data_IF_431891942435
#
_entry.id   IF_431891942435
#
_cell.length_a   1.000
_cell.length_b   1.000
_cell.length_c   1.000
_cell.angle_alpha   90.00
_cell.angle_beta   90.00
_cell.angle_gamma   90.00
#
_symmetry.space_group_name_H-M   'P 1'
#
loop_
_entity.id
_entity.type
_entity.pdbx_description
1 polymer ?
#
# COMPACT_ATOMS: atom_id res chain seq x y z
N UNK A 1 -17.74 5.08 -34.83
CA UNK A 1 -17.53 4.49 -34.03
C UNK A 1 -15.63 4.69 -33.54
N UNK A 2 -15.48 5.68 -32.54
CA UNK A 2 -13.76 6.37 -32.80
C UNK A 2 -13.14 5.55 -31.55
N UNK A 3 -12.38 4.69 -31.75
CA UNK A 3 -11.61 4.09 -30.32
C UNK A 3 -12.17 3.37 -29.32
N UNK A 4 -12.11 1.81 -29.21
CA UNK A 4 -12.45 1.53 -28.22
C UNK A 4 -11.08 1.03 -27.06
N UNK A 5 -11.36 1.79 -26.50
CA UNK A 5 -9.41 1.71 -25.06
C UNK A 5 -10.32 0.34 -24.45
N UNK A 6 -9.95 -0.52 -24.26
CA UNK A 6 -9.61 -1.82 -23.93
C UNK A 6 -8.46 -1.28 -22.55
N UNK A 7 -9.93 -1.28 -21.17
CA UNK A 7 -9.14 -0.99 -19.90
C UNK A 7 -8.98 -2.54 -19.52
N UNK A 8 -7.74 -3.39 -19.91
CA UNK A 8 -7.26 -3.86 -18.74
C UNK A 8 -7.45 -3.96 -17.38
N UNK A 9 -7.50 -4.94 -16.99
CA UNK A 9 -8.01 -5.20 -15.04
C UNK A 9 -6.29 -5.85 -14.82
N UNK A 10 -5.65 -6.51 -16.09
CA UNK A 10 -4.30 -7.04 -15.17
C UNK A 10 -3.75 -6.27 -14.37
N UNK A 11 -3.13 -6.74 -13.36
CA UNK A 11 -2.49 -6.12 -11.96
C UNK A 11 -1.21 -4.76 -12.87
N UNK A 12 -1.24 -3.65 -11.99
CA UNK A 12 -0.18 -2.60 -13.27
C UNK A 12 1.71 -3.04 -12.76
N UNK A 13 1.98 -3.91 -13.43
CA UNK A 13 3.09 -4.49 -12.82
C UNK A 13 3.19 -5.86 -12.08
N UNK A 14 3.79 -6.82 -12.48
CA UNK A 14 3.47 -8.30 -12.02
C UNK A 14 5.18 -8.43 -10.47
N UNK A 15 5.61 -7.15 -10.46
CA UNK A 15 6.97 -7.02 -9.54
C UNK A 15 6.68 -6.79 -7.97
N UNK A 16 6.90 -7.21 -7.04
CA UNK A 16 6.29 -7.16 -5.50
C UNK A 16 6.96 -5.44 -5.19
N UNK A 17 8.17 -5.47 -6.14
CA UNK A 17 8.84 -4.04 -5.75
C UNK A 17 7.37 -2.65 -6.64
N UNK A 18 6.79 -2.99 -7.34
CA UNK A 18 6.03 -1.91 -7.41
C UNK A 18 4.87 -1.39 -6.77
N UNK A 19 4.66 0.14 -6.22
CA UNK A 19 3.80 0.38 -5.39
C UNK A 19 3.67 2.10 -5.82
N UNK A 20 2.19 2.38 -5.32
CA UNK A 20 1.67 3.78 -5.87
C UNK A 20 2.65 4.60 -5.72
N UNK A 21 3.12 4.96 -4.87
CA UNK A 21 4.59 5.98 -4.31
C UNK A 21 5.09 6.04 -5.61
N UNK A 22 5.89 5.08 -5.91
CA UNK A 22 6.69 5.12 -7.16
C UNK A 22 6.20 5.34 -8.26
N UNK A 23 4.94 4.44 -8.66
CA UNK A 23 4.04 4.76 -9.77
C UNK A 23 4.02 6.82 -10.01
N UNK A 24 3.79 6.88 -9.11
CA UNK A 24 3.54 8.89 -9.09
C UNK A 24 4.87 9.54 -8.99
N UNK A 25 5.93 8.73 -9.07
CA UNK A 25 7.12 9.09 -8.63
C UNK A 25 7.52 10.04 -7.69
N UNK A 26 6.54 9.89 -6.52
CA UNK A 26 6.74 10.90 -5.42
C UNK A 26 7.35 10.17 -4.34
N UNK A 27 8.07 8.81 -4.47
CA UNK A 27 9.28 8.41 -3.87
C UNK A 27 10.65 9.32 -4.47
N UNK A 28 10.75 9.33 -5.08
CA UNK A 28 12.07 10.35 -5.91
C UNK A 28 12.64 11.50 -4.74
N UNK A 29 11.18 12.39 -4.53
CA UNK A 29 10.90 13.45 -3.73
C UNK A 29 11.30 13.36 -2.00
N UNK A 30 10.75 11.80 -1.90
CA UNK A 30 10.81 11.64 -0.31
C UNK A 30 12.33 10.82 0.12
N UNK A 31 12.94 10.54 -0.63
CA UNK A 31 14.20 9.50 -0.95
C UNK A 31 15.38 10.58 -0.76
N UNK A 32 15.50 12.35 -1.56
CA UNK A 32 15.91 13.20 -1.38
C UNK A 32 15.71 13.99 0.21
N UNK A 33 14.17 14.25 0.45
CA UNK A 33 13.94 14.76 1.70
C UNK A 33 14.57 14.11 2.77
N UNK A 34 14.66 12.77 2.90
CA UNK A 34 15.44 11.84 3.49
C UNK A 34 17.12 12.02 3.54
N UNK A 35 17.21 12.24 2.45
CA UNK A 35 18.87 11.94 2.35
C UNK A 35 19.64 13.93 2.85
N UNK A 36 18.50 14.45 2.60
CA UNK A 36 18.42 15.68 3.44
C UNK A 36 18.67 16.23 4.92
N UNK A 37 18.42 15.06 5.40
CA UNK A 37 18.45 14.84 6.83
C UNK A 37 19.98 15.59 7.80
N UNK A 38 19.83 16.07 8.37
CA UNK A 38 21.26 15.98 9.40
C UNK A 38 21.96 14.51 9.29
N UNK A 39 21.49 13.64 10.25
CA UNK A 39 21.74 12.71 10.35
C UNK A 39 22.20 11.83 8.22
N UNK A 40 21.52 11.83 7.90
CA UNK A 40 22.00 11.36 6.91
C UNK A 40 23.05 11.51 6.16
N UNK A 41 23.12 13.33 5.97
CA UNK A 41 24.36 14.09 5.80
C UNK A 41 25.80 13.68 6.43
N UNK A 42 25.93 13.46 7.54
CA UNK A 42 26.54 13.20 8.39
C UNK A 42 27.06 11.44 8.18
N UNK A 43 26.15 10.81 7.80
CA UNK A 43 26.67 9.13 7.32
C UNK A 43 26.96 9.27 6.48
N UNK A 44 27.25 10.09 5.26
CA UNK A 44 27.16 9.85 3.88
C UNK A 44 26.22 9.74 3.02
N UNK A 45 24.79 9.62 3.56
CA UNK A 45 23.73 8.50 2.81
C UNK A 45 23.12 9.52 1.45
N UNK A 46 23.22 8.44 0.41
CA UNK A 46 22.77 9.33 -0.86
C UNK A 46 21.28 9.23 -0.97
N UNK A 47 20.34 9.93 -1.78
CA UNK A 47 18.92 9.56 -1.98
C UNK A 47 18.77 8.08 -2.65
N UNK A 48 19.57 7.28 -3.21
CA UNK A 48 19.80 6.14 -3.19
C UNK A 48 19.58 4.93 -2.01
N UNK A 49 20.37 5.37 -0.80
CA UNK A 49 20.57 4.42 0.25
C UNK A 49 19.33 4.40 0.95
N UNK A 50 18.14 5.16 0.56
CA UNK A 50 16.85 5.23 0.77
C UNK A 50 15.75 4.23 -0.07
N UNK A 51 16.24 3.35 -1.12
CA UNK A 51 15.40 2.72 -1.92
C UNK A 51 15.83 1.59 -1.77
N UNK A 52 14.53 0.88 -1.46
CA UNK A 52 14.40 -0.60 -1.07
C UNK A 52 14.54 -1.24 -2.89
N UNK A 53 15.29 -0.63 -3.71
CA UNK A 53 15.24 -1.64 -5.03
C UNK A 53 16.52 -1.19 -5.59
N UNK A 54 17.30 -0.59 -4.87
CA UNK A 54 19.25 -0.01 -5.09
C UNK A 54 19.34 -0.78 -3.49
N UNK A 55 20.68 -1.48 -3.79
CA UNK A 55 21.93 -1.44 -2.23
C UNK A 55 22.15 -0.36 -2.16
N UNK A 56 22.36 -0.81 -0.39
CA UNK A 56 22.67 0.09 0.54
C UNK A 56 21.76 0.15 1.41
N UNK A 57 20.93 0.67 1.51
CA UNK A 57 19.92 1.11 2.92
C UNK A 57 18.98 -0.50 3.02
N UNK A 58 18.52 -1.10 1.61
CA UNK A 58 17.66 -1.97 1.99
C UNK A 58 17.85 -3.11 2.35
N UNK A 59 17.36 -3.94 3.22
CA UNK A 59 17.69 -5.25 3.49
C UNK A 59 18.09 -5.84 2.46
N UNK A 60 19.00 -6.82 2.88
CA UNK A 60 20.37 -7.76 2.01
C UNK A 60 19.66 -9.01 1.78
N UNK A 61 19.12 -9.70 2.42
CA UNK A 61 18.36 -10.87 2.53
C UNK A 61 16.94 -10.41 1.83
N UNK A 62 15.95 -9.67 1.99
CA UNK A 62 14.96 -9.99 1.30
C UNK A 62 14.92 -8.91 -0.05
N UNK A 63 16.07 -8.56 0.01
CA UNK A 63 16.54 -7.42 -1.42
C UNK A 63 14.98 -6.18 -1.15
N UNK A 64 14.95 -5.57 -0.10
CA UNK A 64 13.87 -4.62 0.16
C UNK A 64 12.44 -5.06 -0.10
N UNK A 65 12.13 -6.47 -0.33
CA UNK A 65 10.91 -6.97 -0.08
C UNK A 65 9.99 -6.98 1.02
N UNK A 66 10.44 -7.04 1.95
CA UNK A 66 10.09 -7.06 3.32
C UNK A 66 9.38 -8.70 3.93
N UNK A 67 9.37 -9.36 2.96
CA UNK A 67 8.62 -11.10 2.73
C UNK A 67 10.10 -11.88 1.95
N UNK A 68 9.94 -13.13 2.28
CA UNK A 68 10.81 -14.25 1.50
C UNK A 68 9.88 -14.90 1.28
N UNK A 69 9.78 -15.53 -0.18
CA UNK A 69 9.13 -16.44 -0.88
C UNK A 69 9.96 -17.88 -0.78
N UNK A 70 9.29 -18.77 -0.03
CA UNK A 70 9.76 -20.43 -0.11
C UNK A 70 8.87 -20.87 -1.05
N UNK A 71 9.15 -21.32 -2.11
CA UNK A 71 8.95 -22.26 -3.55
C UNK A 71 8.20 -23.65 -2.89
N UNK A 72 7.31 -24.26 -2.99
CA UNK A 72 7.08 -25.76 -3.00
C UNK A 72 6.61 -26.38 -4.25
N UNK A 73 7.47 -27.57 -4.22
CA UNK A 73 7.52 -28.43 -5.28
C UNK A 73 5.94 -28.69 -6.22
N UNK A 74 4.78 -28.59 -4.61
CA UNK A 74 3.51 -29.19 -5.39
C UNK A 74 2.43 -28.36 -4.18
N UNK A 75 2.73 -27.61 -3.80
CA UNK A 75 1.98 -26.56 -3.22
C UNK A 75 2.22 -25.20 -3.36
N UNK A 76 1.09 -24.17 -2.93
CA UNK A 76 1.15 -22.78 -3.20
C UNK A 76 2.51 -22.16 -2.39
N UNK A 77 3.35 -21.19 -2.93
CA UNK A 77 4.55 -20.81 -2.32
C UNK A 77 3.98 -20.17 -1.28
N UNK A 78 4.67 -20.14 -0.19
CA UNK A 78 4.95 -20.03 1.16
C UNK A 78 5.60 -18.47 1.26
N UNK A 79 4.58 -17.21 1.36
CA UNK A 79 5.19 -15.75 2.10
C UNK A 79 5.67 -15.56 3.07
N UNK A 80 6.67 -15.62 3.62
CA UNK A 80 7.10 -15.73 5.01
C UNK A 80 7.67 -13.79 5.40
N UNK A 81 7.54 -13.25 6.15
CA UNK A 81 8.23 -12.17 7.20
C UNK A 81 9.45 -12.73 6.51
N UNK A 82 10.04 -11.31 6.27
CA UNK A 82 12.04 -11.45 6.48
C UNK A 82 12.26 -11.50 8.50
N UNK A 83 12.56 -12.26 8.22
CA UNK A 83 13.48 -12.28 10.08
C UNK A 83 14.34 -11.19 10.09
N UNK A 84 15.43 -11.24 9.37
CA UNK A 84 15.80 -10.42 9.31
C UNK A 84 15.78 -8.29 9.64
N UNK A 85 14.70 -7.97 8.72
CA UNK A 85 14.12 -6.59 8.82
C UNK A 85 12.76 -6.74 9.32
N UNK A 86 12.09 -7.60 10.03
CA UNK A 86 10.73 -7.49 10.39
C UNK A 86 9.55 -7.27 9.55
N UNK A 87 9.80 -7.20 8.34
CA UNK A 87 8.97 -6.70 7.30
C UNK A 87 9.13 -5.15 6.82
N UNK A 88 10.03 -4.53 7.72
CA UNK A 88 10.44 -3.12 7.21
C UNK A 88 11.55 -2.56 5.92
N UNK A 89 11.64 -4.00 5.20
CA UNK A 89 12.58 -3.44 4.05
C UNK A 89 13.67 -3.05 4.40
N UNK A 90 14.51 -2.19 4.99
CA UNK A 90 15.50 -1.32 5.20
C UNK A 90 16.19 -1.77 6.28
N UNK A 91 17.45 -1.81 6.50
CA UNK A 91 18.46 -1.60 7.89
C UNK A 91 18.15 -1.15 8.26
N UNK A 92 18.44 -1.24 9.85
CA UNK A 92 18.26 -0.53 11.25
C UNK A 92 19.07 0.61 11.07
N UNK A 93 20.34 0.89 10.58
CA UNK A 93 20.97 2.02 10.45
C UNK A 93 20.01 3.21 9.39
N UNK A 94 19.49 2.68 8.55
CA UNK A 94 18.48 3.66 7.78
C UNK A 94 17.38 4.00 8.34
N UNK A 95 16.67 3.14 9.00
CA UNK A 95 15.49 3.33 9.83
C UNK A 95 15.88 4.68 11.15
N UNK A 96 17.26 4.66 11.29
CA UNK A 96 17.63 5.82 12.30
C UNK A 96 17.25 6.94 11.96
N UNK A 97 17.51 7.36 10.64
CA UNK A 97 16.69 8.78 10.43
C UNK A 97 16.02 8.74 10.13
N UNK A 98 15.23 9.81 10.64
CA UNK A 98 13.92 10.24 10.55
C UNK A 98 13.69 12.17 10.19
N UNK A 99 12.70 12.10 9.64
CA UNK A 99 11.76 13.29 9.30
C UNK A 99 10.62 13.25 10.20
N UNK A 100 10.69 14.76 10.99
CA UNK A 100 9.60 14.90 11.78
C UNK A 100 8.82 13.67 12.99
N UNK A 101 9.97 13.02 12.91
CA UNK A 101 10.04 12.17 13.93
C UNK A 101 9.71 10.62 13.39
N UNK A 102 9.16 11.00 11.99
CA UNK A 102 8.75 9.30 10.98
C UNK A 102 10.10 8.77 10.29
N UNK A 103 10.17 7.64 10.03
CA UNK A 103 11.48 7.19 8.96
C UNK A 103 10.47 6.56 7.92
N UNK A 104 11.60 6.50 7.02
CA UNK A 104 11.68 6.09 6.04
C UNK A 104 10.45 4.75 5.83
N UNK A 105 10.29 3.84 7.00
CA UNK A 105 9.26 2.89 6.49
C UNK A 105 7.92 3.19 7.02
N UNK A 106 8.00 4.72 8.05
CA UNK A 106 6.81 4.67 8.63
C UNK A 106 5.79 5.80 7.83
N UNK A 107 6.74 6.06 6.95
CA UNK A 107 6.52 7.07 5.80
C UNK A 107 4.88 6.18 4.61
N UNK A 108 6.00 4.97 4.67
CA UNK A 108 5.53 3.96 3.54
C UNK A 108 4.52 3.30 4.32
N UNK A 109 4.37 3.33 5.15
CA UNK A 109 3.21 2.32 5.84
C UNK A 109 1.92 3.13 5.57
N UNK A 110 2.18 4.77 5.77
CA UNK A 110 1.11 5.80 5.72
C UNK A 110 -0.09 5.29 4.69
N UNK A 111 -0.98 5.72 4.65
CA UNK A 111 -1.88 5.52 3.58
C UNK A 111 -1.97 7.33 2.70
N UNK A 112 -2.31 7.13 1.13
CA UNK A 112 -2.05 8.30 0.60
C UNK A 112 -2.87 9.78 1.44
N UNK A 113 -4.00 9.74 2.16
CA UNK A 113 -4.15 10.49 2.78
C UNK A 113 -3.88 11.48 3.77
N UNK A 114 -2.81 10.19 4.73
CA UNK A 114 -2.49 10.36 5.94
C UNK A 114 -0.98 11.12 5.63
N UNK A 115 0.17 10.59 4.76
CA UNK A 115 1.18 10.91 4.23
C UNK A 115 0.24 12.78 3.26
N UNK A 116 -0.58 12.89 2.59
CA UNK A 116 -0.67 13.99 1.95
C UNK A 116 -1.18 15.33 3.48
N UNK A 117 -1.86 15.11 4.46
CA UNK A 117 -1.86 15.31 5.34
C UNK A 117 -0.55 15.99 6.14
N UNK A 118 0.44 14.50 6.43
CA UNK A 118 1.23 14.96 7.00
C UNK A 118 2.53 15.52 6.22
N UNK A 119 2.67 15.32 5.01
CA UNK A 119 3.55 15.97 3.85
C UNK A 119 3.22 17.86 3.75
N UNK A 120 1.83 18.06 4.16
CA UNK A 120 1.38 19.70 4.19
C UNK A 120 1.63 20.38 5.11
N UNK A 121 1.64 19.93 6.51
CA UNK A 121 1.81 20.28 7.50
C UNK A 121 3.54 20.68 7.75
N UNK A 122 4.60 19.93 7.21
CA UNK A 122 5.48 20.04 7.47
C UNK A 122 5.79 20.54 5.73
N UNK A 123 5.11 21.50 4.89
CA UNK A 123 5.25 22.61 3.96
C UNK A 123 6.04 21.78 2.43
N UNK A 124 6.39 20.18 2.56
CA UNK A 124 6.39 19.60 1.01
C UNK A 124 5.55 19.76 0.30
N UNK A 125 5.37 20.61 -0.41
CA UNK A 125 4.69 20.87 -1.30
C UNK A 125 4.40 20.39 -3.02
N UNK A 126 5.64 19.67 -2.96
CA UNK A 126 6.17 18.99 -3.99
C UNK A 126 5.69 17.10 -4.14
N UNK A 127 5.49 16.65 -2.69
CA UNK A 127 5.51 15.79 -2.36
C UNK A 127 4.05 15.43 -2.87
N UNK A 128 3.32 16.48 -1.98
CA UNK A 128 1.88 16.64 -2.01
C UNK A 128 1.09 16.72 -3.06
N UNK A 129 2.05 17.52 -4.20
CA UNK A 129 1.24 17.45 -5.69
C UNK A 129 1.28 16.13 -6.22
N UNK A 130 2.29 14.98 -5.96
CA UNK A 130 2.39 14.31 -6.94
C UNK A 130 1.66 13.20 -6.14
N UNK A 131 1.22 12.95 -4.46
CA UNK A 131 0.12 12.45 -4.55
C UNK A 131 -1.37 12.70 -4.80
N UNK A 132 -1.32 13.71 -4.80
CA UNK A 132 -2.95 14.25 -5.54
C UNK A 132 -3.67 13.56 -5.84
N UNK A 133 -3.11 13.63 -7.16
CA UNK A 133 -4.11 12.15 -7.99
C UNK A 133 -4.47 10.77 -7.60
N UNK A 134 -3.73 10.07 -6.64
CA UNK A 134 -3.92 9.15 -6.36
C UNK A 134 -5.82 9.17 -5.11
N UNK A 135 -5.61 10.52 -4.45
CA UNK A 135 -6.23 10.97 -3.49
C UNK A 135 -7.82 11.11 -4.65
N UNK A 136 -7.60 11.86 -5.75
CA UNK A 136 -8.37 12.39 -6.46
C UNK A 136 -9.31 11.17 -7.42
N UNK A 137 -8.26 9.85 -7.66
CA UNK A 137 -9.27 9.11 -8.34
C UNK A 137 -9.30 8.10 -7.23
N UNK A 138 -9.70 8.28 -5.32
CA UNK A 138 -10.36 7.35 -4.98
C UNK A 138 -9.66 6.65 -3.88
N UNK A 139 -8.53 6.66 -4.08
CA UNK A 139 -7.04 5.74 -3.79
C UNK A 139 -6.42 6.03 -2.28
N UNK A 140 -7.05 7.31 -1.57
CA UNK A 140 -6.63 7.67 -0.16
C UNK A 140 -6.25 6.72 0.71
N UNK A 141 -7.22 5.44 0.52
CA UNK A 141 -6.84 4.87 1.97
C UNK A 141 -5.90 3.51 1.84
N UNK A 142 -5.60 3.50 0.31
CA UNK A 142 -4.51 2.88 0.07
C UNK A 142 -2.60 3.36 0.75
N UNK A 143 -1.83 2.17 1.53
CA UNK A 143 -0.52 2.29 2.01
C UNK A 143 0.42 3.15 0.58
N UNK A 144 0.92 3.45 0.91
CA UNK A 144 1.94 4.39 -0.05
C UNK A 144 3.06 3.28 -0.19
N UNK A 145 3.72 1.97 0.77
CA UNK A 145 4.59 1.04 -0.06
C UNK A 145 3.67 0.04 -0.14
N UNK A 146 2.96 -0.50 -0.14
CA UNK A 146 1.54 -1.36 -0.66
C UNK A 146 2.21 -1.60 -2.05
N UNK A 147 2.46 -3.30 -1.95
CA UNK A 147 2.82 -3.86 -3.05
C UNK A 147 1.67 -3.83 -4.58
N UNK A 148 1.62 -3.83 -5.56
CA UNK A 148 0.82 -3.34 -6.65
C UNK A 148 0.05 -4.83 -6.81
N UNK A 149 1.09 -6.16 -6.45
CA UNK A 149 0.54 -7.46 -6.43
C UNK A 149 -0.18 -8.21 -5.07
N UNK A 150 -0.53 -7.02 -4.82
CA UNK A 150 -1.47 -7.43 -3.08
C UNK A 150 -2.81 -6.55 -3.61
N UNK A 151 -4.14 -7.44 -4.22
CA UNK A 151 -5.73 -6.76 -4.25
C UNK A 151 -5.99 -5.97 -3.50
N UNK A 152 -6.23 -5.05 -3.97
CA UNK A 152 -6.85 -3.52 -3.41
C UNK A 152 -8.15 -4.41 -2.72
N UNK A 153 -8.42 -4.70 -1.57
CA UNK A 153 -9.52 -4.57 -0.76
C UNK A 153 -9.83 -3.23 -0.26
N UNK A 154 -10.89 -2.88 -0.56
CA UNK A 154 -11.23 -1.59 -0.21
C UNK A 154 -12.03 -2.54 1.08
N UNK A 155 -11.47 -2.22 2.24
CA UNK A 155 -11.66 -1.92 3.79
C UNK A 155 -13.23 -1.04 3.61
N UNK A 156 -14.17 -1.61 3.95
CA UNK A 156 -15.52 -1.34 4.42
C UNK A 156 -15.23 -0.40 5.47
N UNK A 157 -15.17 0.86 5.65
CA UNK A 157 -15.16 1.83 7.04
C UNK A 157 -15.94 0.64 8.02
N UNK A 158 -15.59 0.41 9.12
CA UNK A 158 -16.33 -0.35 10.12
C UNK A 158 -17.41 0.99 10.88
N UNK A 159 -18.60 0.36 10.04
CA UNK A 159 -19.75 0.86 10.83
C UNK A 159 -19.61 1.30 12.38
N UNK A 160 -19.57 2.16 13.15
CA UNK A 160 -19.54 2.31 14.28
C UNK A 160 -20.71 2.06 14.39
N UNK A 161 -21.29 0.91 15.33
CA UNK A 161 -22.25 0.27 15.87
C UNK A 161 -22.61 1.07 16.48
N UNK A 162 -23.45 2.20 17.08
CA UNK A 162 -24.54 2.84 17.68
C UNK A 162 -26.13 2.31 17.34
N UNK A 163 -26.69 1.74 18.21
CA UNK A 163 -28.05 1.16 18.01
C UNK A 163 -28.46 -0.32 17.40
N UNK A 164 -28.43 -1.27 17.97
CA UNK A 164 -29.15 -2.20 17.51
C UNK A 164 -30.54 -1.88 17.26
N UNK A 165 -30.96 -2.46 15.94
CA UNK A 165 -32.43 -2.07 15.65
C UNK A 165 -32.95 -3.35 16.02
N UNK A 166 -34.03 -2.84 16.88
CA UNK A 166 -34.88 -4.17 18.04
C UNK A 166 -35.92 -4.71 16.87
N UNK A 167 -35.61 -5.59 17.23
CA UNK A 167 -36.02 -6.97 16.16
C UNK A 167 -37.86 -6.92 16.15
N UNK A 168 -38.61 -6.17 15.57
CA UNK A 168 -39.87 -6.51 15.71
C UNK A 168 -40.73 -7.97 15.38
N UNK A 169 -40.81 -8.51 16.00
CA UNK A 169 -41.49 -9.60 15.46
C UNK A 169 -42.44 -9.46 14.59
N UNK A 170 -42.93 -9.76 13.49
CA UNK A 170 -43.63 -10.06 12.56
C UNK A 170 -43.85 -9.65 11.26
N UNK A 171 -43.58 -10.58 10.29
CA UNK A 171 -44.83 -10.88 9.40
C UNK A 171 -44.17 -11.61 9.00
N UNK A 172 -45.23 -13.02 8.32
CA UNK A 172 -44.55 -14.73 7.67
C UNK A 172 -44.99 -14.24 6.00
N UNK A 173 -44.07 -14.32 5.46
CA UNK A 173 -44.07 -14.34 3.86
C UNK A 173 -44.17 -16.11 3.71
N UNK A 174 -45.27 -16.13 2.79
CA UNK A 174 -46.37 -17.09 2.77
C UNK A 174 -45.24 -17.01 1.25
N UNK A 175 -44.46 -18.26 1.04
CA UNK A 175 -43.47 -18.32 -0.40
C UNK A 175 -44.64 -19.65 -1.13
N UNK A 176 -45.48 -18.87 -2.02
CA UNK A 176 -46.59 -19.84 -2.76
C UNK A 176 -45.59 -20.68 -4.19
N UNK A 177 -45.24 -21.61 -3.87
CA UNK A 177 -44.56 -22.16 -5.14
C UNK A 177 -45.11 -23.06 -5.60
N UNK A 178 -45.21 -22.07 -6.95
CA UNK A 178 -45.85 -22.47 -8.45
C UNK A 178 -45.29 -23.88 -9.25
N UNK A 179 -46.53 -24.51 -8.82
CA UNK A 179 -45.89 -26.04 -10.00
C UNK A 179 -46.19 -25.36 -11.38
N UNK A 180 -45.25 -26.20 -12.14
CA UNK A 180 -46.05 -25.85 -13.47
C UNK A 180 -45.84 -27.93 -13.94
N UNK A 181 -46.81 -27.90 -13.92
CA UNK A 181 -48.01 -29.20 -14.48
C UNK A 181 -47.51 -28.77 -15.92
N UNK A 182 -46.66 -29.97 -16.45
CA UNK A 182 -46.73 -30.10 -17.90
C UNK A 182 -46.75 -31.59 -17.92
N UNK A 183 -48.53 -31.77 -18.34
CA UNK A 183 -49.11 -33.13 -18.49
C UNK A 183 -48.71 -33.42 -20.03
N UNK A 184 -48.96 -34.04 -20.66
CA UNK A 184 -48.71 -35.06 -21.95
C UNK A 184 -47.30 -35.11 -22.56
#
# INVERSE_FOLDING_TARGET
VNDIEFVDQNPIGKSSRSNPVTYVKAYDEIRKLFADQPLAKQMGYSAGYFSFNTEGGRCEECKGEGTVTVEMQFMADLVLECESCHGKRFKNDTLEVKFEGKNIYDILEMTVNQAIEFFTEHNQKKIVKKLRPLQDVGLGYIKLGQSSSTPFRRRKPARKTGVLPQYRKGTAYHLRVRRTDTGL
#
